data_IF_980038611464
#
_entry.id   IF_980038611464
#
_cell.length_a   1.000
_cell.length_b   1.000
_cell.length_c   1.000
_cell.angle_alpha   90.00
_cell.angle_beta   90.00
_cell.angle_gamma   90.00
#
_symmetry.space_group_name_H-M   'P 1'
#
loop_
_entity.id
_entity.type
_entity.pdbx_description
1 polymer ?
#
# COMPACT_ATOMS: atom_id res chain seq x y z
N UNK A 1 -3.22 11.92 2.80
CA UNK A 1 -2.40 10.93 1.70
C UNK A 1 -1.90 10.00 1.74
N UNK A 2 -0.87 10.84 2.58
CA UNK A 2 0.47 9.68 2.90
C UNK A 2 -0.08 8.70 4.47
N UNK A 3 -0.84 8.66 5.13
CA UNK A 3 -1.42 7.72 5.89
C UNK A 3 -1.91 6.22 5.54
N UNK A 4 -1.97 5.82 4.48
CA UNK A 4 -1.92 4.76 3.79
C UNK A 4 -1.14 4.03 3.24
N UNK A 5 0.22 5.01 3.27
CA UNK A 5 1.68 4.60 2.97
C UNK A 5 2.33 4.06 4.06
N UNK A 6 1.71 3.89 5.56
CA UNK A 6 2.75 3.85 6.73
C UNK A 6 3.46 5.13 7.37
N UNK A 7 2.54 6.18 7.12
CA UNK A 7 3.52 7.43 7.85
C UNK A 7 3.05 7.37 9.19
N UNK A 8 4.26 7.38 10.06
CA UNK A 8 4.31 7.51 11.52
C UNK A 8 4.25 9.23 11.84
N UNK A 9 3.48 9.21 13.36
CA UNK A 9 3.40 10.21 13.77
C UNK A 9 4.82 11.35 13.36
N UNK A 10 5.91 11.42 13.37
CA UNK A 10 6.93 11.49 13.32
C UNK A 10 6.64 11.99 11.63
N UNK A 11 6.82 11.21 10.80
CA UNK A 11 6.71 11.74 9.18
C UNK A 11 5.44 12.63 9.19
N UNK A 12 4.01 12.49 9.87
CA UNK A 12 3.19 13.26 9.46
C UNK A 12 3.69 15.05 10.02
N UNK A 13 4.14 14.73 11.52
CA UNK A 13 4.78 15.97 11.85
C UNK A 13 5.89 17.15 10.99
N UNK A 14 6.63 15.69 10.30
CA UNK A 14 7.57 16.56 9.38
C UNK A 14 7.11 17.20 8.16
N UNK A 15 6.03 16.35 7.68
CA UNK A 15 5.74 16.64 6.78
C UNK A 15 4.61 18.42 6.75
N UNK A 16 3.79 18.33 7.91
CA UNK A 16 2.97 19.32 8.24
C UNK A 16 4.05 20.78 8.54
N UNK A 17 5.03 20.32 9.27
CA UNK A 17 6.26 21.51 9.70
C UNK A 17 6.48 21.98 8.23
N UNK A 18 6.81 21.16 7.32
CA UNK A 18 7.56 21.71 5.99
C UNK A 18 6.47 22.65 5.75
N UNK A 19 5.22 21.82 5.13
CA UNK A 19 4.06 23.12 4.76
C UNK A 19 3.98 24.27 5.12
N UNK A 20 3.84 24.22 6.80
CA UNK A 20 3.64 25.17 7.40
C UNK A 20 4.72 26.33 7.27
N UNK A 21 6.30 25.93 7.38
CA UNK A 21 7.56 26.85 6.89
C UNK A 21 7.48 27.29 5.32
N UNK A 22 6.78 26.63 4.35
CA UNK A 22 6.44 27.31 3.39
C UNK A 22 5.56 28.42 3.26
N UNK A 23 4.63 28.60 4.08
CA UNK A 23 3.59 29.56 4.19
C UNK A 23 4.10 30.40 4.73
N UNK A 24 4.83 30.96 5.63
CA UNK A 24 5.79 32.08 6.20
C UNK A 24 4.72 32.17 7.53
N UNK A 25 3.86 31.58 7.65
CA UNK A 25 2.89 32.20 8.84
C UNK A 25 3.13 32.10 10.60
N UNK A 26 4.60 31.47 10.38
CA UNK A 26 5.03 31.21 11.71
C UNK A 26 6.48 31.30 11.82
N UNK A 27 7.06 32.34 12.65
CA UNK A 27 8.37 33.01 12.20
C UNK A 27 9.79 32.46 13.16
N UNK A 28 9.01 31.72 14.35
CA UNK A 28 9.26 31.29 15.44
C UNK A 28 9.69 29.79 15.45
N UNK A 29 10.34 29.49 15.15
CA UNK A 29 10.99 27.73 15.10
C UNK A 29 10.53 26.43 16.06
N UNK A 30 10.28 26.94 17.29
CA UNK A 30 9.64 26.32 18.77
C UNK A 30 8.06 26.18 18.80
N UNK A 31 7.64 27.66 18.06
CA UNK A 31 6.09 27.66 17.85
C UNK A 31 5.36 27.11 16.34
N UNK A 32 6.91 26.75 15.69
CA UNK A 32 6.33 26.48 14.25
C UNK A 32 6.30 25.26 14.87
N UNK A 33 6.99 24.36 15.67
CA UNK A 33 7.56 22.72 15.84
C UNK A 33 6.33 22.18 16.92
N UNK A 34 5.95 23.13 17.52
CA UNK A 34 4.99 23.19 18.49
C UNK A 34 3.62 22.98 17.75
N UNK A 35 2.98 23.93 16.81
CA UNK A 35 2.10 24.00 15.89
C UNK A 35 1.79 22.87 15.33
N UNK A 36 2.75 22.06 14.73
CA UNK A 36 2.98 20.87 13.71
C UNK A 36 3.16 19.64 14.30
N UNK A 37 3.51 19.71 16.26
CA UNK A 37 3.34 18.63 16.84
C UNK A 37 2.01 18.57 17.21
N UNK A 38 1.09 19.48 17.62
CA UNK A 38 -0.43 19.57 17.64
C UNK A 38 -1.33 19.25 16.50
N UNK A 39 -1.09 19.80 15.37
CA UNK A 39 -1.31 19.43 13.96
C UNK A 39 -1.76 18.04 13.10
N UNK A 40 -0.38 17.38 13.74
CA UNK A 40 0.25 16.58 13.48
C UNK A 40 -0.47 14.82 14.47
N UNK A 41 -0.94 15.47 15.85
CA UNK A 41 -1.26 14.87 16.80
C UNK A 41 -2.99 14.92 16.52
N UNK A 42 -3.24 15.87 16.21
CA UNK A 42 -5.08 16.40 15.96
C UNK A 42 -5.61 15.35 14.83
N UNK A 43 -4.71 15.95 13.50
CA UNK A 43 -4.91 14.90 12.11
C UNK A 43 -4.81 13.08 12.75
N UNK A 44 -3.99 12.86 12.82
CA UNK A 44 -3.40 11.28 13.46
C UNK A 44 -5.03 10.59 14.54
N UNK A 45 -5.55 11.53 15.33
CA UNK A 45 -6.56 11.30 15.84
C UNK A 45 -8.04 10.63 14.92
N UNK A 46 -8.23 12.05 14.32
CA UNK A 46 -9.23 12.05 13.24
C UNK A 46 -9.26 11.33 12.27
N UNK A 47 -7.62 10.88 11.69
CA UNK A 47 -7.87 9.78 10.75
C UNK A 47 -7.90 8.35 11.28
N UNK A 48 -7.74 8.41 12.40
CA UNK A 48 -7.99 6.69 13.44
C UNK A 48 -9.51 6.52 13.65
N UNK A 49 -10.34 7.81 13.58
CA UNK A 49 -11.65 7.74 14.21
C UNK A 49 -12.48 7.35 12.37
N UNK A 50 -12.02 8.10 11.39
CA UNK A 50 -12.35 8.30 10.38
C UNK A 50 -12.48 6.75 9.99
N UNK A 51 -11.41 6.37 10.05
CA UNK A 51 -10.54 4.56 8.65
C UNK A 51 -10.75 3.52 9.64
N UNK A 52 -11.47 2.75 11.00
CA UNK A 52 -11.01 1.96 12.02
C UNK A 52 -11.36 0.91 11.19
N UNK A 53 -11.74 0.38 9.87
CA UNK A 53 -11.64 -0.40 9.09
C UNK A 53 -10.26 -1.07 8.81
N UNK A 54 -9.91 0.07 7.73
CA UNK A 54 -8.70 -0.08 7.14
C UNK A 54 -7.48 -0.21 8.18
N UNK A 55 -7.72 0.92 9.00
CA UNK A 55 -6.29 0.53 10.20
C UNK A 55 -6.34 -0.67 11.22
N UNK A 56 -7.51 -1.53 10.87
CA UNK A 56 -7.81 -2.88 11.62
C UNK A 56 -6.72 -3.62 10.56
N UNK A 57 -7.29 -3.59 9.25
CA UNK A 57 -6.65 -4.46 8.18
C UNK A 57 -5.20 -4.33 7.81
N UNK A 58 -4.89 -3.20 7.96
CA UNK A 58 -3.50 -2.34 8.08
C UNK A 58 -2.13 -3.37 9.05
N UNK A 59 -3.21 -3.41 10.37
CA UNK A 59 -2.72 -3.83 11.80
C UNK A 59 -2.35 -5.47 11.16
N UNK A 60 -3.37 -6.03 11.10
CA UNK A 60 -3.30 -7.71 10.80
C UNK A 60 -2.76 -7.94 9.46
N UNK A 61 -2.57 -7.48 8.60
CA UNK A 61 -1.39 -7.43 6.94
C UNK A 61 -0.18 -7.38 8.60
N UNK A 62 -0.01 -6.34 9.07
CA UNK A 62 1.57 -6.10 10.10
C UNK A 62 1.75 -7.10 10.81
N UNK A 63 0.69 -7.83 10.97
CA UNK A 63 0.80 -9.11 12.10
C UNK A 63 1.14 -9.94 11.68
N UNK A 64 0.88 -10.83 10.58
CA UNK A 64 0.85 -11.49 9.43
C UNK A 64 2.56 -11.31 8.77
N UNK A 65 2.92 -10.60 8.22
CA UNK A 65 4.10 -9.97 7.82
C UNK A 65 5.08 -10.29 8.93
N UNK A 66 4.60 -9.68 10.49
CA UNK A 66 5.93 -9.76 11.47
C UNK A 66 5.94 -11.66 11.57
N UNK A 67 5.09 -12.95 11.61
CA UNK A 67 5.10 -13.74 11.94
C UNK A 67 5.63 -14.46 10.91
N UNK A 68 5.56 -14.13 9.40
CA UNK A 68 6.45 -14.79 8.52
C UNK A 68 8.17 -14.37 8.46
N UNK A 69 8.39 -13.19 8.78
CA UNK A 69 9.39 -12.55 8.69
C UNK A 69 10.59 -12.95 9.71
N UNK A 70 9.76 -13.43 10.87
CA UNK A 70 10.37 -14.03 11.73
C UNK A 70 10.75 -15.21 12.15
N UNK A 71 10.53 -16.33 10.95
CA UNK A 71 11.06 -17.31 10.40
C UNK A 71 12.01 -17.38 9.51
N UNK A 72 12.67 -16.54 9.37
CA UNK A 72 13.50 -15.40 8.38
C UNK A 72 13.08 -15.71 6.99
N UNK A 73 11.68 -15.48 6.83
CA UNK A 73 10.89 -15.95 5.26
C UNK A 73 10.57 -14.46 4.76
N UNK A 74 11.18 -14.18 3.18
CA UNK A 74 10.17 -12.73 2.76
C UNK A 74 8.63 -13.03 2.87
N UNK A 75 7.86 -11.88 3.14
CA UNK A 75 6.05 -12.07 2.38
C UNK A 75 6.02 -12.21 1.06
N UNK A 76 5.50 -12.71 1.05
CA UNK A 76 5.01 -13.21 -0.33
C UNK A 76 3.50 -13.36 -0.68
N UNK A 77 3.14 -13.04 -1.80
CA UNK A 77 1.67 -13.41 -1.95
C UNK A 77 0.95 -13.34 -3.89
N UNK A 78 -0.05 -13.83 -4.41
CA UNK A 78 0.11 -13.92 -5.47
C UNK A 78 -1.38 -13.27 -5.50
N UNK A 79 -1.35 -12.40 -6.38
CA UNK A 79 -2.17 -11.18 -6.75
C UNK A 79 -3.37 -11.71 -7.33
N UNK A 80 -5.24 -11.03 -7.30
CA UNK A 80 -6.23 -11.40 -8.38
C UNK A 80 -5.76 -12.35 -9.83
N UNK A 81 -4.73 -11.54 -10.55
CA UNK A 81 -4.52 -11.73 -11.54
C UNK A 81 -3.19 -12.99 -11.96
N UNK A 82 -2.72 -13.26 -10.52
CA UNK A 82 -1.91 -14.54 -10.60
C UNK A 82 -0.28 -14.20 -10.67
N UNK A 83 -0.31 -13.09 -10.77
CA UNK A 83 0.88 -12.49 -10.21
C UNK A 83 1.62 -12.66 -8.81
N UNK A 84 2.98 -13.09 -8.99
CA UNK A 84 3.67 -13.79 -7.51
C UNK A 84 4.48 -12.55 -7.39
N UNK A 85 4.07 -11.77 -5.92
CA UNK A 85 4.72 -10.91 -5.27
C UNK A 85 5.70 -11.20 -4.34
N UNK A 86 6.93 -10.41 -4.04
CA UNK A 86 7.66 -11.19 -2.88
C UNK A 86 8.75 -9.87 -2.38
N UNK A 87 8.77 -9.50 -1.19
CA UNK A 87 8.81 -8.32 -0.37
C UNK A 87 10.32 -8.50 -0.61
N UNK A 88 11.69 -7.63 -1.48
CA UNK A 88 12.75 -7.82 -1.14
C UNK A 88 13.54 -7.12 0.23
N UNK A 89 12.92 -6.72 1.11
CA UNK A 89 13.49 -6.77 2.15
C UNK A 89 14.27 -7.42 3.26
N UNK A 90 15.56 -7.49 2.86
CA UNK A 90 16.67 -7.86 3.48
C UNK A 90 18.07 -7.23 3.60
N UNK A 91 18.54 -7.77 4.94
CA UNK A 91 19.74 -6.83 5.77
C UNK A 91 20.98 -6.70 4.55
N UNK A 92 21.49 -5.99 4.65
CA UNK A 92 22.73 -5.76 3.71
C UNK A 92 23.80 -5.62 4.36
N UNK A 93 24.45 -6.34 3.76
CA UNK A 93 25.83 -6.90 4.47
C UNK A 93 26.87 -5.64 3.34
N UNK A 94 28.04 -5.80 3.77
CA UNK A 94 29.55 -5.06 3.24
C UNK A 94 30.12 -6.09 2.65
N UNK A 95 30.27 -6.07 1.46
CA UNK A 95 31.60 -7.39 0.71
C UNK A 95 32.58 -6.49 0.26
N UNK A 96 33.55 -6.44 0.55
CA UNK A 96 35.09 -5.72 0.72
C UNK A 96 36.01 -6.64 -0.38
N UNK A 97 35.89 -5.79 -1.54
CA UNK A 97 36.30 -6.57 -2.93
C UNK A 97 37.89 -5.58 -2.30
N UNK A 98 39.45 -6.40 -2.41
CA UNK A 98 40.70 -5.81 -1.86
C UNK A 98 40.98 -5.73 -3.37
N UNK A 99 41.75 -4.99 -3.71
CA UNK A 99 42.24 -4.47 -5.37
C UNK A 99 43.95 -4.44 -4.39
N UNK A 100 44.60 -4.39 -5.71
CA UNK A 100 46.26 -3.76 -5.71
C UNK A 100 46.19 -1.92 -5.53
N UNK A 101 45.67 -1.46 -5.56
CA UNK A 101 45.64 -0.01 -5.37
C UNK A 101 44.48 0.11 -4.54
N UNK A 102 43.53 -0.52 -3.66
CA UNK A 102 42.72 0.07 -2.61
C UNK A 102 42.19 -0.75 -2.53
N UNK A 103 41.05 -0.80 -0.95
CA UNK A 103 39.58 -1.91 -1.17
C UNK A 103 38.30 -1.35 -1.18
N UNK A 104 37.56 -2.08 -2.04
CA UNK A 104 36.36 -1.17 -2.69
C UNK A 104 35.15 -2.33 -1.43
N UNK A 105 34.51 -1.08 -1.02
CA UNK A 105 33.15 -1.62 0.10
C UNK A 105 32.15 -1.21 -1.08
N UNK A 106 31.57 -2.67 -1.41
CA UNK A 106 30.21 -2.94 -1.98
C UNK A 106 29.14 -3.47 -1.06
N UNK A 107 28.29 -3.17 -1.52
CA UNK A 107 26.91 -3.69 -0.30
C UNK A 107 26.19 -4.62 -1.46
N UNK A 108 25.66 -5.77 -0.27
CA UNK A 108 25.65 -6.90 -1.32
C UNK A 108 24.28 -7.23 -0.26
N UNK A 109 23.13 -7.83 -0.45
CA UNK A 109 22.14 -8.73 0.30
C UNK A 109 22.60 -9.40 0.76
N UNK A 110 22.01 -9.88 2.35
CA UNK A 110 22.20 -10.52 2.97
C UNK A 110 20.95 -11.74 2.83
N UNK A 111 21.28 -13.24 3.36
CA UNK A 111 20.03 -13.71 3.67
C UNK A 111 19.07 -13.49 5.01
N UNK A 112 19.14 -12.22 5.64
CA UNK A 112 18.64 -12.14 6.86
C UNK A 112 17.77 -11.37 6.24
N UNK A 113 16.55 -11.48 6.45
CA UNK A 113 15.08 -10.55 6.25
C UNK A 113 15.32 -9.43 7.51
N UNK A 114 14.41 -8.51 6.75
CA UNK A 114 14.52 -6.81 7.73
C UNK A 114 13.22 -7.48 8.56
N UNK A 115 12.67 -7.78 9.30
CA UNK A 115 11.37 -7.80 9.99
C UNK A 115 11.23 -6.67 10.50
N UNK A 116 11.64 -5.52 10.73
CA UNK A 116 10.61 -4.33 10.79
C UNK A 116 10.06 -4.00 9.70
N UNK A 117 10.87 -4.00 8.39
CA UNK A 117 10.70 -3.01 7.18
C UNK A 117 9.82 -4.07 6.50
N UNK A 118 9.80 -5.18 6.40
CA UNK A 118 8.53 -6.17 5.95
C UNK A 118 6.67 -5.52 6.74
N UNK A 119 6.85 -6.13 7.67
CA UNK A 119 6.13 -5.43 8.72
C UNK A 119 5.67 -3.89 8.19
N UNK A 120 6.41 -3.30 8.41
CA UNK A 120 6.13 -1.63 7.63
C UNK A 120 5.55 -1.79 6.57
N UNK A 121 6.11 -2.47 5.26
CA UNK A 121 5.42 -2.20 4.12
C UNK A 121 5.05 -2.78 3.42
N UNK A 122 4.33 -3.91 3.90
CA UNK A 122 3.69 -4.76 3.66
C UNK A 122 2.33 -4.28 3.39
N UNK A 123 1.75 -3.93 4.19
CA UNK A 123 0.30 -3.37 3.84
C UNK A 123 0.34 -2.37 2.93
N UNK A 124 0.84 -1.28 2.48
CA UNK A 124 0.75 -0.59 1.35
C UNK A 124 1.41 -1.04 0.54
N UNK A 125 2.31 -1.89 0.35
CA UNK A 125 2.67 -2.69 -1.39
C UNK A 125 1.46 -3.86 -1.53
N UNK A 126 0.47 -4.55 -0.82
CA UNK A 126 -0.25 -5.05 -0.89
C UNK A 126 -1.79 -4.55 -1.78
N UNK A 127 -1.75 -3.27 -1.14
CA UNK A 127 -2.66 -2.26 -1.79
C UNK A 127 -2.44 -2.14 -3.06
N UNK A 128 -1.27 -1.75 -3.04
CA UNK A 128 -0.20 -1.19 -4.62
C UNK A 128 -0.28 -2.57 -5.61
N UNK A 129 -0.26 -3.72 -5.13
CA UNK A 129 -0.79 -4.87 -6.24
C UNK A 129 -2.28 -4.83 -6.56
N UNK A 130 -2.91 -4.49 -5.73
CA UNK A 130 -4.28 -4.48 -5.93
C UNK A 130 -5.07 -3.72 -6.85
N UNK A 131 -4.15 -2.14 -6.33
CA UNK A 131 -4.22 -1.29 -7.89
C UNK A 131 -3.42 -1.61 -9.04
N UNK A 132 -2.34 -2.23 -9.25
CA UNK A 132 -2.48 -3.00 -10.40
C UNK A 132 -3.28 -3.79 -11.11
N UNK A 133 -3.72 -4.63 -10.26
CA UNK A 133 -4.93 -5.76 -10.63
C UNK A 133 -6.03 -4.87 -11.27
N UNK A 134 -6.29 -3.83 -11.06
CA UNK A 134 -7.72 -2.87 -10.95
C UNK A 134 -7.27 -2.15 -12.13
N UNK A 135 -6.03 -1.99 -11.95
CA UNK A 135 -5.53 -0.80 -13.77
C UNK A 135 -5.44 -2.00 -15.05
N UNK A 136 -4.80 -3.05 -14.30
CA UNK A 136 -4.95 -3.84 -15.85
C UNK A 136 -5.65 -4.22 -16.19
N UNK A 137 -6.85 -4.83 -14.89
CA UNK A 137 -7.93 -5.78 -15.82
C UNK A 137 -9.14 -4.51 -16.46
N UNK A 138 -8.91 -3.34 -15.94
CA UNK A 138 -9.40 -2.28 -16.52
C UNK A 138 -9.35 -2.05 -17.87
N UNK A 139 -7.91 -2.02 -18.13
CA UNK A 139 -7.06 -1.40 -19.39
C UNK A 139 -7.28 -2.57 -20.73
N UNK A 140 -7.68 -4.02 -19.95
CA UNK A 140 -7.66 -5.02 -21.00
C UNK A 140 -9.35 -4.77 -21.46
N UNK A 141 -10.44 -4.59 -20.29
CA UNK A 141 -11.75 -4.25 -20.55
C UNK A 141 -11.74 -3.20 -21.58
N UNK A 142 -11.51 -2.14 -21.31
CA UNK A 142 -10.72 -0.37 -22.18
C UNK A 142 -10.98 -0.79 -23.56
N UNK A 143 -9.84 -2.13 -24.05
CA UNK A 143 -9.17 -2.49 -24.69
C UNK A 143 -10.07 -3.08 -25.84
N UNK A 144 -10.95 -4.45 -25.41
CA UNK A 144 -12.10 -4.90 -26.02
C UNK A 144 -13.57 -4.19 -26.19
N UNK A 145 -13.46 -2.95 -25.14
CA UNK A 145 -14.53 -2.17 -25.71
C UNK A 145 -13.98 -1.18 -26.54
N UNK A 146 -12.93 -1.32 -27.16
CA UNK A 146 -12.38 -0.38 -28.24
C UNK A 146 -11.87 0.90 -28.20
N UNK A 147 -12.01 1.14 -26.85
CA UNK A 147 -11.32 2.54 -26.08
C UNK A 147 -9.82 2.38 -26.35
N UNK A 148 -9.35 3.90 -26.13
CA UNK A 148 -7.98 4.12 -25.77
C UNK A 148 -7.56 4.02 -24.20
N UNK A 149 -6.17 3.32 -24.05
CA UNK A 149 -6.42 3.19 -22.21
C UNK A 149 -5.11 3.83 -21.88
N UNK A 150 -4.59 4.60 -21.60
CA UNK A 150 -3.56 5.14 -20.64
C UNK A 150 -3.66 5.37 -19.17
N UNK A 151 -2.23 4.71 -18.49
CA UNK A 151 -2.65 4.88 -16.78
C UNK A 151 -1.00 5.51 -16.31
N UNK A 152 -1.65 5.92 -15.28
CA UNK A 152 -0.22 6.20 -14.28
C UNK A 152 -0.72 6.21 -12.93
N UNK A 153 -0.44 4.69 -12.51
CA UNK A 153 -0.78 4.09 -11.43
C UNK A 153 -2.43 4.54 -11.40
N UNK A 154 -3.13 5.59 -10.20
CA UNK A 154 -4.66 5.28 -9.95
C UNK A 154 -5.04 6.61 -10.88
N UNK A 155 -4.41 6.83 -11.99
CA UNK A 155 -4.95 7.84 -12.58
C UNK A 155 -4.92 7.09 -14.29
N UNK A 156 -6.47 7.04 -14.77
CA UNK A 156 -6.47 6.45 -15.78
C UNK A 156 -7.17 7.54 -17.24
N UNK A 157 -6.39 7.88 -18.10
CA UNK A 157 -7.06 8.26 -19.41
C UNK A 157 -7.38 7.72 -20.93
N UNK A 158 -7.95 8.39 -21.35
CA UNK A 158 -9.10 7.98 -22.57
C UNK A 158 -8.68 9.21 -23.38
N UNK A 159 -9.60 9.11 -24.63
CA UNK A 159 -9.83 10.22 -25.13
C UNK A 159 -11.58 10.99 -24.90
N UNK A 160 -11.79 12.11 -25.24
CA UNK A 160 -12.66 12.35 -24.16
C UNK A 160 -14.21 12.33 -24.42
N UNK A 161 -14.57 11.29 -25.85
CA UNK A 161 -15.71 11.15 -25.98
C UNK A 161 -15.93 9.65 -25.55
N UNK A 162 -14.50 9.07 -25.08
CA UNK A 162 -14.69 7.87 -24.30
C UNK A 162 -14.94 7.74 -22.65
N UNK A 163 -14.92 8.72 -22.17
CA UNK A 163 -14.66 9.07 -20.80
C UNK A 163 -15.88 8.34 -19.94
N UNK A 164 -16.95 8.54 -20.54
CA UNK A 164 -18.42 8.00 -19.83
C UNK A 164 -18.44 6.66 -19.60
N UNK A 165 -18.14 5.88 -20.84
CA UNK A 165 -17.73 4.73 -20.98
C UNK A 165 -16.78 3.70 -20.26
N UNK A 166 -15.60 4.79 -20.30
CA UNK A 166 -14.16 4.02 -19.44
C UNK A 166 -14.82 4.21 -18.09
N UNK A 167 -15.36 5.27 -17.79
CA UNK A 167 -15.77 5.20 -15.74
C UNK A 167 -16.42 4.27 -15.46
N UNK A 168 -17.90 3.69 -16.49
CA UNK A 168 -18.72 2.89 -16.38
C UNK A 168 -17.45 1.42 -15.80
N UNK A 169 -16.83 1.74 -17.15
CA UNK A 169 -15.71 0.12 -16.71
C UNK A 169 -14.68 -0.13 -15.76
N UNK A 170 -14.42 1.08 -14.86
CA UNK A 170 -13.66 0.99 -14.32
C UNK A 170 -14.38 0.93 -12.79
N UNK A 171 -15.56 1.01 -12.75
CA UNK A 171 -16.39 0.68 -11.55
C UNK A 171 -16.78 -0.72 -11.92
N UNK A 172 -17.29 -1.18 -13.07
CA UNK A 172 -17.39 -2.55 -13.12
C UNK A 172 -16.02 -3.56 -12.54
N UNK A 173 -15.34 -2.68 -12.99
CA UNK A 173 -14.01 -3.92 -13.30
C UNK A 173 -13.58 -3.56 -11.40
N UNK A 174 -13.61 -2.54 -10.47
CA UNK A 174 -13.51 -2.75 -9.21
C UNK A 174 -14.36 -3.32 -8.97
N UNK A 175 -15.98 -3.67 -8.63
CA UNK A 175 -16.85 -4.55 -7.96
C UNK A 175 -16.33 -5.56 -8.50
N UNK A 176 -15.96 -6.25 -9.21
CA UNK A 176 -15.65 -7.30 -9.72
C UNK A 176 -13.84 -7.92 -9.07
N UNK A 177 -13.19 -6.82 -8.67
CA UNK A 177 -12.12 -7.57 -7.94
C UNK A 177 -12.16 -7.55 -6.61
N UNK A 178 -13.14 -6.73 -6.28
CA UNK A 178 -13.69 -6.95 -4.77
C UNK A 178 -14.55 -7.41 -4.12
N UNK A 179 -15.22 -8.17 -5.39
CA UNK A 179 -16.29 -9.30 -4.99
C UNK A 179 -15.76 -10.59 -4.58
N UNK A 180 -14.45 -10.61 -5.26
CA UNK A 180 -13.75 -11.83 -4.77
C UNK A 180 -13.31 -11.95 -3.11
N UNK A 181 -13.13 -13.19 -2.42
CA UNK A 181 -12.45 -13.00 -0.81
C UNK A 181 -11.39 -12.79 -1.15
N UNK A 182 -10.48 -11.39 -1.53
CA UNK A 182 -9.11 -10.96 -1.52
C UNK A 182 -8.37 -11.94 0.63
N UNK A 183 -8.69 -11.01 0.76
CA UNK A 183 -8.42 -11.24 2.30
C UNK A 183 -8.04 -12.77 2.68
N UNK A 184 -9.35 -13.38 2.30
CA UNK A 184 -9.47 -14.93 2.88
C UNK A 184 -8.19 -15.60 2.07
N UNK A 185 -8.49 -15.47 0.67
CA UNK A 185 -7.62 -15.99 -0.65
C UNK A 185 -5.84 -15.85 0.01
N UNK A 186 -5.39 -14.72 0.43
CA UNK A 186 -4.37 -14.38 1.22
C UNK A 186 -4.11 -15.29 2.53
N UNK A 187 -4.85 -15.45 3.24
CA UNK A 187 -4.85 -16.29 4.29
C UNK A 187 -4.36 -17.45 4.35
N UNK A 188 -5.71 -18.16 3.60
CA UNK A 188 -5.28 -18.97 3.08
C UNK A 188 -4.16 -20.01 2.21
N UNK A 189 -3.74 -18.54 1.67
CA UNK A 189 -2.00 -19.27 0.55
C UNK A 189 -0.60 -18.91 1.62
N UNK A 190 -1.44 -17.77 2.98
CA UNK A 190 -0.13 -18.22 3.96
C UNK A 190 0.15 -19.57 4.72
N UNK A 191 -1.26 -20.03 5.28
CA UNK A 191 -1.68 -21.20 6.01
C UNK A 191 -0.96 -22.54 4.99
N UNK A 192 -1.39 -22.24 4.05
CA UNK A 192 -0.45 -23.81 2.74
C UNK A 192 0.88 -23.21 2.78
N UNK A 193 1.48 -22.08 2.69
CA UNK A 193 2.90 -21.92 2.44
C UNK A 193 3.66 -22.12 4.21
N UNK A 194 3.16 -21.95 5.15
CA UNK A 194 3.22 -22.12 6.30
C UNK A 194 2.64 -22.39 7.32
N UNK A 195 2.47 -23.96 6.81
CA UNK A 195 1.23 -24.64 7.92
C UNK A 195 1.70 -25.16 9.82
N UNK A 196 2.84 -24.70 9.87
CA UNK A 196 3.50 -24.84 11.57
C UNK A 196 3.07 -23.30 12.11
N UNK A 197 2.85 -21.93 11.00
CA UNK A 197 2.82 -21.13 11.94
C UNK A 197 1.33 -20.59 12.27
N UNK A 198 0.96 -19.99 13.02
CA UNK A 198 -0.73 -19.23 13.58
C UNK A 198 -0.80 -18.29 13.02
N UNK A 199 -1.71 -17.69 12.59
CA UNK A 199 -2.10 -16.33 12.08
C UNK A 199 -3.28 -15.86 12.56
N UNK A 200 -3.28 -14.41 13.02
CA UNK A 200 -4.35 -14.28 13.43
C UNK A 200 -5.85 -14.11 12.34
N UNK A 201 -6.93 -13.86 12.88
CA UNK A 201 -8.07 -13.81 12.27
C UNK A 201 -8.57 -12.86 11.70
N UNK A 202 -9.31 -13.13 10.40
CA UNK A 202 -9.36 -11.91 9.52
C UNK A 202 -9.98 -10.83 10.57
N UNK A 203 -9.98 -9.57 10.37
CA UNK A 203 -10.99 -8.31 10.89
C UNK A 203 -12.57 -8.86 9.85
N UNK A 204 -13.22 -7.96 10.77
CA UNK A 204 -14.56 -8.13 10.58
C UNK A 204 -14.90 -7.42 9.35
N UNK A 205 -16.16 -8.07 8.60
CA UNK A 205 -16.34 -6.89 7.25
C UNK A 205 -17.56 -6.34 7.77
N UNK A 206 -17.89 -5.10 6.91
CA UNK A 206 -19.01 -4.18 7.29
C UNK A 206 -20.08 -4.50 6.53
N UNK A 207 -20.61 -3.75 6.77
CA UNK A 207 -22.15 -3.59 5.96
C UNK A 207 -22.45 -2.79 4.64
N UNK A 208 -21.18 -2.27 4.24
CA UNK A 208 -21.39 -1.77 2.36
C UNK A 208 -21.84 -2.42 1.65
N UNK A 209 -22.60 -2.31 1.07
CA UNK A 209 -22.68 -2.72 -0.37
C UNK A 209 -22.15 -2.34 -1.54
N UNK A 210 -21.04 -3.06 -1.85
CA UNK A 210 -20.45 -3.15 -3.17
C UNK A 210 -20.64 -2.59 -4.22
N UNK A 211 -21.68 -3.14 -4.40
CA UNK A 211 -22.37 -2.35 -5.96
C UNK A 211 -23.08 -0.57 -5.90
N UNK A 212 -22.91 -0.32 -4.97
CA UNK A 212 -23.09 1.06 -4.40
C UNK A 212 -22.03 1.84 -5.34
N UNK A 213 -20.97 1.37 -5.49
CA UNK A 213 -19.73 1.76 -6.26
C UNK A 213 -20.33 2.24 -8.05
N UNK A 214 -20.87 1.28 -8.50
CA UNK A 214 -21.81 1.38 -9.81
C UNK A 214 -22.43 2.91 -10.74
N UNK A 215 -22.83 3.10 -9.09
CA UNK A 215 -23.64 4.32 -9.54
C UNK A 215 -23.14 5.75 -8.79
N UNK A 216 -21.87 5.93 -8.40
CA UNK A 216 -20.41 6.41 -7.46
C UNK A 216 -19.78 7.58 -8.69
N UNK A 217 -20.59 8.24 -8.87
CA UNK A 217 -20.26 9.70 -9.94
C UNK A 217 -18.48 10.20 -9.44
N UNK A 218 -18.28 10.04 -8.14
CA UNK A 218 -17.02 10.58 -7.95
C UNK A 218 -15.94 9.61 -7.59
N UNK A 219 -16.47 8.33 -8.18
CA UNK A 219 -15.16 6.96 -7.39
C UNK A 219 -13.97 7.41 -8.37
N UNK A 220 -14.19 7.63 -9.47
CA UNK A 220 -13.02 8.10 -10.27
C UNK A 220 -13.64 9.63 -10.91
N UNK A 221 -12.85 10.74 -11.43
CA UNK A 221 -13.05 11.68 -11.62
C UNK A 221 -12.07 12.08 -12.45
#
# INVERSE_FOLDING_TARGET
MTSVYGVTYIGARDQIKRRLKERCAIEDDSELFAAACYAAKTTMIALGEMFVAARSIMSWLGDCAKIIASENQPVSWVTPLGLPVVQPYRKLGRHLIKTSLQMLTLQRETDKVMVRRQRTAFPPNFVHSLDGCHMMMTAVACKHAGLSFAGVHDSYWTHACDVEEMNRILREKFVELYETPILENLLQGFEEAFPKLQFPPLPDRGDFDLREVLSSPYFFN
#
